data_IF_280140204080
#
_entry.id   IF_280140204080
#
_cell.length_a   1.000
_cell.length_b   1.000
_cell.length_c   1.000
_cell.angle_alpha   90.00
_cell.angle_beta   90.00
_cell.angle_gamma   90.00
#
_symmetry.space_group_name_H-M   'P 1'
#
loop_
_entity.id
_entity.type
_entity.pdbx_description
1 polymer ?
#
# COMPACT_ATOMS: atom_id res chain seq x y z
N UNK A 1 -23.13 14.76 -18.73
CA UNK A 1 -22.48 13.87 -19.46
C UNK A 1 -21.67 13.65 -17.76
N UNK A 2 -21.50 12.31 -17.43
CA UNK A 2 -22.09 12.04 -16.23
C UNK A 2 -20.38 11.60 -15.74
N UNK A 3 -19.68 11.84 -14.33
CA UNK A 3 -19.01 11.70 -13.88
C UNK A 3 -19.29 10.70 -12.52
N UNK A 4 -19.43 9.71 -12.90
CA UNK A 4 -19.43 8.67 -11.75
C UNK A 4 -18.63 8.44 -10.65
N UNK A 5 -18.83 9.49 -9.56
CA UNK A 5 -18.43 9.03 -7.99
C UNK A 5 -18.28 7.80 -7.46
N UNK A 6 -17.70 6.44 -8.06
CA UNK A 6 -17.90 5.28 -7.19
C UNK A 6 -17.45 5.01 -6.04
N UNK A 7 -18.72 4.63 -5.48
CA UNK A 7 -18.52 4.39 -4.25
C UNK A 7 -17.88 3.50 -3.53
N UNK A 8 -16.46 3.88 -3.04
CA UNK A 8 -15.31 3.36 -2.14
C UNK A 8 -16.42 2.51 -1.29
N UNK A 9 -16.36 1.28 -1.62
CA UNK A 9 -16.50 0.12 -0.65
C UNK A 9 -15.16 0.01 -0.05
N UNK A 10 -15.80 -0.32 1.45
CA UNK A 10 -13.99 -1.10 2.05
C UNK A 10 -13.56 -2.03 1.11
N UNK A 11 -12.47 -2.12 0.39
CA UNK A 11 -11.82 -3.02 -0.44
C UNK A 11 -10.93 -3.79 0.68
N UNK A 12 -11.56 -4.49 1.86
CA UNK A 12 -11.14 -5.52 2.54
C UNK A 12 -9.44 -6.43 1.92
N UNK A 13 -9.42 -5.94 1.04
CA UNK A 13 -8.09 -6.43 0.09
C UNK A 13 -6.59 -5.18 0.46
N UNK A 14 -7.16 -4.07 0.16
CA UNK A 14 -6.26 -3.04 0.73
C UNK A 14 -6.04 -2.87 1.98
N UNK A 15 -7.12 -3.20 3.58
CA UNK A 15 -7.08 -3.04 4.46
C UNK A 15 -5.44 -4.59 5.38
N UNK A 16 -5.98 -5.27 4.36
CA UNK A 16 -5.05 -6.91 4.01
C UNK A 16 -3.76 -6.07 3.87
N UNK A 17 -3.55 -5.25 2.20
CA UNK A 17 -2.12 -5.00 1.95
C UNK A 17 -2.02 -3.92 3.12
N UNK A 18 -2.44 -2.66 3.26
CA UNK A 18 -1.74 -2.17 4.93
C UNK A 18 -1.74 -2.75 5.49
N UNK A 19 -2.23 -3.39 6.56
CA UNK A 19 -2.06 -4.53 7.10
C UNK A 19 -0.70 -5.05 7.17
N UNK A 20 -0.34 -5.88 5.69
CA UNK A 20 0.95 -6.35 5.45
C UNK A 20 2.12 -5.09 5.79
N UNK A 21 1.95 -4.21 4.89
CA UNK A 21 3.05 -3.57 5.13
C UNK A 21 3.23 -2.49 6.19
N UNK A 22 2.35 -2.59 7.12
CA UNK A 22 2.29 -1.72 7.81
C UNK A 22 3.10 -2.78 9.44
N UNK A 23 3.28 -3.74 8.75
CA UNK A 23 4.12 -4.86 10.09
C UNK A 23 5.67 -4.61 10.08
N UNK A 24 6.46 -4.62 11.47
CA UNK A 24 7.83 -3.83 11.04
C UNK A 24 8.35 -4.95 10.56
N UNK A 25 8.21 -5.92 9.94
CA UNK A 25 8.54 -6.92 8.82
C UNK A 25 8.84 -6.70 7.59
N UNK A 26 7.55 -5.48 7.18
CA UNK A 26 7.12 -5.70 5.97
C UNK A 26 6.27 -6.55 5.19
N UNK A 27 5.91 -6.51 4.29
CA UNK A 27 5.40 -7.45 3.52
C UNK A 27 6.20 -7.37 1.36
N UNK A 28 7.03 -9.34 1.41
CA UNK A 28 7.26 -8.97 0.32
C UNK A 28 6.27 -8.95 -0.80
N UNK A 29 6.53 -8.78 -2.35
CA UNK A 29 5.59 -8.62 -3.69
C UNK A 29 5.16 -9.98 -3.65
N UNK A 30 5.67 -11.32 -3.39
CA UNK A 30 5.29 -12.47 -3.35
C UNK A 30 4.04 -12.65 -2.42
N UNK A 31 4.51 -12.02 -1.43
CA UNK A 31 3.34 -11.88 0.18
C UNK A 31 2.28 -11.02 -0.27
N UNK A 32 2.32 -9.58 -1.03
CA UNK A 32 0.66 -9.01 -0.97
C UNK A 32 0.19 -9.72 -2.15
N UNK A 33 1.00 -10.00 -3.56
CA UNK A 33 0.24 -11.05 -4.15
C UNK A 33 -0.46 -12.14 -3.78
N UNK A 34 0.02 -12.67 -3.16
CA UNK A 34 -0.67 -14.05 -2.62
C UNK A 34 -1.88 -13.44 -1.54
N UNK A 35 -1.77 -12.43 -0.79
CA UNK A 35 -2.75 -11.96 -0.01
C UNK A 35 -4.16 -11.16 -0.54
N UNK A 36 -3.51 -10.88 -1.78
CA UNK A 36 -4.86 -9.74 -2.52
C UNK A 36 -5.11 -10.76 -3.23
N UNK A 37 -4.69 -11.55 -4.00
CA UNK A 37 -4.81 -11.93 -5.49
C UNK A 37 -4.55 -11.34 -6.43
N UNK A 38 -4.31 -10.23 -6.53
CA UNK A 38 -3.42 -8.99 -7.59
C UNK A 38 -1.87 -9.73 -8.19
N UNK A 39 -1.58 -8.59 -9.17
CA UNK A 39 -0.59 -9.14 -10.05
C UNK A 39 0.55 -7.57 -9.58
N UNK A 40 1.81 -7.85 -9.85
CA UNK A 40 2.77 -7.00 -9.37
C UNK A 40 2.74 -5.93 -9.67
N UNK A 41 1.66 -5.44 -10.61
CA UNK A 41 1.62 -3.76 -11.37
C UNK A 41 -0.09 -3.56 -10.92
N UNK A 42 -0.55 -4.42 -10.14
CA UNK A 42 -1.89 -3.89 -9.91
C UNK A 42 -1.40 -3.87 -8.36
N UNK A 43 -0.61 -4.19 -7.31
CA UNK A 43 -0.31 -3.93 -6.42
C UNK A 43 0.68 -2.76 -5.84
N UNK A 44 1.12 -2.27 -7.32
CA UNK A 44 2.42 -1.31 -7.47
C UNK A 44 0.80 -0.06 -7.26
N UNK A 45 -0.13 -0.17 -8.06
CA UNK A 45 -1.03 1.04 -8.71
C UNK A 45 -2.12 1.24 -7.35
N UNK A 46 -2.27 0.06 -6.73
CA UNK A 46 -2.66 -0.05 -4.83
C UNK A 46 -1.90 1.02 -4.09
N UNK A 47 -1.16 0.69 -4.46
CA UNK A 47 0.47 1.55 -2.91
C UNK A 47 0.15 2.85 -3.30
N UNK A 48 0.18 3.24 -4.85
CA UNK A 48 0.37 4.62 -5.45
C UNK A 48 -0.34 5.49 -5.07
N UNK A 49 -2.12 5.15 -5.67
CA UNK A 49 -3.36 5.64 -5.34
C UNK A 49 -3.62 5.50 -4.42
N UNK A 50 -3.79 4.60 -3.36
CA UNK A 50 -4.63 4.83 -2.25
C UNK A 50 -3.61 4.47 -1.30
N UNK A 51 -2.47 3.75 -1.17
CA UNK A 51 -1.83 4.13 0.20
C UNK A 51 -1.09 5.29 0.00
N UNK A 52 -0.78 5.76 -0.52
CA UNK A 52 -0.28 7.45 -1.25
C UNK A 52 -0.94 8.48 -1.01
N UNK A 53 -2.26 8.21 -2.17
CA UNK A 53 -2.74 9.28 -2.42
C UNK A 53 -4.01 9.55 -1.26
N UNK A 54 -4.77 8.33 -1.00
CA UNK A 54 -5.92 8.37 -0.48
C UNK A 54 -5.59 8.25 0.98
N UNK A 55 -4.93 7.84 1.29
CA UNK A 55 -4.34 6.95 2.37
C UNK A 55 -3.17 8.52 3.40
N UNK A 56 -2.48 9.17 2.62
CA UNK A 56 -1.13 9.62 3.35
C UNK A 56 -0.18 8.81 3.33
N UNK A 57 -0.12 7.34 3.40
CA UNK A 57 0.83 6.77 3.67
C UNK A 57 1.98 6.45 3.11
N UNK A 58 2.95 6.75 3.48
CA UNK A 58 4.65 6.56 2.73
C UNK A 58 4.78 5.20 2.74
N UNK A 59 4.67 4.53 1.87
CA UNK A 59 5.41 3.39 1.34
C UNK A 59 6.92 3.24 0.94
N UNK A 60 7.75 2.77 1.58
CA UNK A 60 8.97 2.32 0.87
C UNK A 60 9.63 0.75 0.63
N UNK A 61 10.16 0.90 -0.86
CA UNK A 61 10.72 -0.13 -1.14
C UNK A 61 12.20 -0.59 -0.76
N UNK A 62 12.39 -2.02 0.22
CA UNK A 62 13.73 -2.19 0.62
C UNK A 62 14.47 -3.54 -0.22
N UNK A 63 15.51 -3.07 -0.40
CA UNK A 63 16.31 -4.90 -0.98
C UNK A 63 16.24 -5.56 0.07
N UNK A 64 15.87 -6.98 1.06
CA UNK A 64 16.06 -7.47 1.91
C UNK A 64 16.62 -8.87 1.36
N UNK A 65 18.36 -8.62 0.92
CA UNK A 65 19.13 -10.33 0.61
C UNK A 65 18.40 -11.04 0.65
N UNK A 66 18.25 -12.14 1.12
CA UNK A 66 17.96 -13.34 0.94
C UNK A 66 15.98 -12.70 0.59
N UNK A 67 15.68 -12.27 1.00
CA UNK A 67 14.15 -11.94 0.32
C UNK A 67 13.66 -11.44 -0.58
N UNK A 68 14.80 -10.95 -1.18
CA UNK A 68 14.29 -9.88 -2.34
C UNK A 68 13.72 -8.36 -1.62
N UNK A 69 12.29 -7.96 -2.62
CA UNK A 69 11.99 -6.91 -2.56
C UNK A 69 10.89 -6.87 -1.17
N UNK A 70 11.15 -6.01 -0.29
CA UNK A 70 10.19 -5.52 0.67
C UNK A 70 9.43 -4.41 0.70
N UNK A 71 7.90 -4.27 1.02
CA UNK A 71 7.31 -3.00 1.20
C UNK A 71 7.06 -2.45 2.58
N UNK A 72 7.38 -1.87 3.03
CA UNK A 72 7.16 -1.64 4.28
C UNK A 72 6.79 0.04 4.58
N UNK A 73 5.63 0.52 5.33
CA UNK A 73 5.54 2.12 5.95
C UNK A 73 6.64 2.22 6.34
N UNK A 74 7.41 3.29 6.00
CA UNK A 74 8.06 4.21 6.34
C UNK A 74 7.36 5.52 7.18
N UNK A 75 7.13 5.23 8.30
CA UNK A 75 6.63 6.50 9.03
C UNK A 75 7.34 7.96 9.20
N UNK A 76 7.41 8.57 7.88
CA UNK A 76 7.34 9.97 7.82
C UNK A 76 5.66 10.35 8.01
N UNK A 77 5.73 10.78 9.22
CA UNK A 77 4.56 11.95 9.78
C UNK A 77 5.43 13.43 9.74
N UNK A 78 5.86 13.71 8.74
CA UNK A 78 6.09 15.25 8.73
C UNK A 78 4.30 15.63 8.79
N UNK A 79 3.54 15.31 9.56
CA UNK A 79 2.30 16.49 9.57
C UNK A 79 2.94 17.63 10.16
N UNK A 80 2.93 18.19 8.87
CA UNK A 80 2.59 19.60 8.87
C UNK A 80 1.30 19.38 8.89
N UNK A 81 -0.06 20.08 10.07
CA UNK A 81 0.29 21.17 10.40
C UNK A 81 0.18 22.27 9.68
N UNK A 82 -0.33 22.52 8.78
CA UNK A 82 -1.10 23.64 7.55
C UNK A 82 -2.26 24.00 8.91
N UNK A 83 -2.46 25.02 9.39
CA UNK A 83 -3.45 25.83 10.37
C UNK A 83 -4.14 27.12 9.24
#
# INVERSE_FOLDING_TARGET
>A
MTISKKLAKPNTKIEILIKLVSRQRGATLKELQTATGWQTHSVRGAISATLNKKRGLCVARYEVGKRGWVYRLSQTVEAGADQ
#
